data_IF_156742291923
#
_entry.id   IF_156742291923
#
_cell.length_a   1.000
_cell.length_b   1.000
_cell.length_c   1.000
_cell.angle_alpha   90.00
_cell.angle_beta   90.00
_cell.angle_gamma   90.00
#
_symmetry.space_group_name_H-M   'P 1'
#
loop_
_entity.id
_entity.type
_entity.pdbx_description
1 polymer ?
#
# COMPACT_ATOMS: atom_id res chain seq x y z
N UNK A 1 21.50 -19.05 17.74
CA UNK A 1 19.95 -19.15 17.79
C UNK A 1 19.24 -18.15 16.71
N UNK A 2 19.18 -18.86 15.83
CA UNK A 2 18.30 -18.06 14.90
C UNK A 2 16.89 -17.75 15.40
N UNK A 3 16.48 -16.23 15.82
CA UNK A 3 15.20 -16.28 16.05
C UNK A 3 14.75 -15.42 14.69
N UNK A 4 13.52 -16.13 14.31
CA UNK A 4 12.67 -15.86 13.33
C UNK A 4 11.97 -14.84 13.86
N UNK A 5 12.47 -13.57 13.27
CA UNK A 5 11.58 -12.51 13.42
C UNK A 5 10.41 -12.40 12.48
N UNK A 6 9.43 -11.85 12.53
CA UNK A 6 8.49 -11.84 11.24
C UNK A 6 9.21 -10.64 10.48
N UNK A 7 8.83 -11.00 9.31
CA UNK A 7 9.54 -9.83 8.34
C UNK A 7 8.96 -8.43 8.46
N UNK A 8 10.22 -7.19 8.14
CA UNK A 8 9.75 -6.39 9.05
C UNK A 8 10.36 -5.24 7.57
N UNK A 9 9.12 -4.53 6.53
CA UNK A 9 9.83 -3.76 5.67
C UNK A 9 9.64 -2.48 6.29
N UNK A 10 10.61 -1.90 6.59
CA UNK A 10 10.78 -0.67 7.01
C UNK A 10 10.33 0.24 6.05
N UNK A 11 10.35 0.11 4.69
CA UNK A 11 9.83 0.88 3.28
C UNK A 11 8.45 0.96 2.97
N UNK A 12 7.78 -0.25 3.55
CA UNK A 12 6.30 -0.03 3.73
C UNK A 12 5.93 0.75 5.13
N UNK A 13 6.48 0.64 5.88
CA UNK A 13 6.08 1.24 7.22
C UNK A 13 6.28 2.80 6.97
N UNK A 14 7.25 3.03 6.14
CA UNK A 14 7.16 4.50 6.18
C UNK A 14 6.03 5.23 5.20
N UNK A 15 5.48 3.97 4.56
CA UNK A 15 3.84 4.21 3.63
C UNK A 15 3.00 4.05 4.30
N UNK A 16 2.84 3.34 5.63
CA UNK A 16 2.00 2.88 6.68
C UNK A 16 1.01 1.80 5.75
N UNK A 17 1.84 1.00 5.11
CA UNK A 17 1.74 -0.41 4.76
C UNK A 17 2.15 -1.47 5.53
N UNK A 18 1.23 -2.52 5.31
CA UNK A 18 1.97 -4.23 5.81
C UNK A 18 2.15 -4.69 5.30
N UNK A 19 2.79 -6.34 5.33
CA UNK A 19 2.64 -7.46 4.56
C UNK A 19 1.13 -8.04 4.39
N UNK A 20 0.76 -8.31 3.79
CA UNK A 20 -0.58 -9.02 3.88
C UNK A 20 -1.88 -8.27 3.67
N UNK A 21 -1.68 -6.69 3.54
CA UNK A 21 -2.85 -5.32 3.62
C UNK A 21 -3.40 -5.97 2.22
N UNK A 22 -4.50 -5.22 2.51
CA UNK A 22 -5.63 -5.45 0.85
C UNK A 22 -5.23 -3.43 0.52
N UNK A 23 -4.89 -3.29 -0.59
CA UNK A 23 -5.12 -2.20 -1.00
C UNK A 23 -5.22 -1.97 -2.64
N UNK A 24 -5.88 -0.99 -3.33
CA UNK A 24 -6.25 -0.97 -5.03
C UNK A 24 -5.35 -0.38 -5.52
N UNK A 25 -5.04 -0.72 -6.76
CA UNK A 25 -4.50 0.40 -7.63
C UNK A 25 -4.81 0.50 -8.85
N UNK A 26 -5.02 1.42 -9.43
CA UNK A 26 -5.03 1.72 -10.95
C UNK A 26 -4.26 1.29 -12.23
N UNK A 27 -4.65 0.78 -12.95
CA UNK A 27 -3.81 0.36 -13.94
C UNK A 27 -3.38 1.41 -15.13
N UNK A 28 -2.03 1.06 -15.93
CA UNK A 28 -2.02 2.18 -16.32
C UNK A 28 -2.53 2.31 -17.67
N UNK A 29 -2.69 1.07 -18.32
CA UNK A 29 -2.92 1.49 -19.36
C UNK A 29 -5.01 1.33 -19.57
N UNK A 30 -5.90 1.20 -18.45
CA UNK A 30 -7.50 1.48 -18.93
C UNK A 30 -7.78 1.87 -17.41
N UNK A 31 -6.78 2.53 -16.70
CA UNK A 31 -7.53 3.34 -15.50
C UNK A 31 -8.28 2.62 -14.74
N UNK A 32 -8.61 0.79 -14.56
CA UNK A 32 -9.40 0.60 -13.60
C UNK A 32 -8.74 0.10 -12.54
N UNK A 33 -9.26 0.12 -11.63
CA UNK A 33 -9.19 0.09 -10.48
C UNK A 33 -9.03 -2.07 -10.22
N UNK A 34 -7.71 -1.88 -9.26
CA UNK A 34 -7.81 -3.67 -9.33
C UNK A 34 -7.10 -3.96 -8.02
N UNK A 35 -7.42 -4.71 -7.12
CA UNK A 35 -7.50 -5.11 -6.05
C UNK A 35 -5.77 -6.22 -6.07
N UNK A 36 -4.95 -5.78 -5.18
CA UNK A 36 -4.15 -6.78 -4.98
C UNK A 36 -3.28 -7.02 -3.46
N UNK A 37 -2.10 -7.44 -2.78
CA UNK A 37 -2.02 -7.68 -1.44
C UNK A 37 -0.69 -7.23 -1.13
N UNK A 38 -0.39 -6.30 -0.74
CA UNK A 38 1.20 -5.89 -0.46
C UNK A 38 2.05 -7.20 0.15
N UNK A 39 3.51 -7.02 -0.53
CA UNK A 39 4.15 -8.02 -0.57
C UNK A 39 5.31 -7.72 0.16
N UNK A 40 6.05 -6.20 -0.15
CA UNK A 40 6.87 -5.68 0.12
C UNK A 40 7.41 -4.82 -0.81
N UNK A 41 8.04 -3.50 -0.50
CA UNK A 41 8.70 -2.55 -0.84
C UNK A 41 9.56 -2.73 -1.60
N UNK A 42 9.59 -2.18 -3.31
CA UNK A 42 10.88 -2.53 -3.79
C UNK A 42 11.72 -1.38 -4.17
N UNK A 43 12.80 -2.11 -4.44
CA UNK A 43 14.26 -0.86 -4.31
C UNK A 43 13.86 0.28 -5.01
N UNK A 44 13.23 0.16 -6.01
CA UNK A 44 12.89 1.47 -6.58
C UNK A 44 11.54 2.56 -6.26
N UNK A 45 11.13 1.79 -4.75
CA UNK A 45 10.40 3.21 -4.51
C UNK A 45 8.92 2.48 -4.39
N UNK A 46 8.55 1.67 -5.97
CA UNK A 46 7.52 1.13 -5.91
C UNK A 46 7.34 0.16 -4.60
N UNK A 47 5.75 -0.02 -4.81
CA UNK A 47 5.19 -1.00 -4.06
C UNK A 47 5.22 -2.84 -4.27
N UNK A 48 5.36 -3.66 -4.13
CA UNK A 48 5.13 -5.13 -4.87
C UNK A 48 4.13 -5.44 -4.07
N UNK A 49 2.95 -5.89 -5.33
CA UNK A 49 2.07 -6.46 -5.07
C UNK A 49 1.74 -7.82 -5.60
N UNK A 50 0.44 -8.52 -5.01
CA UNK A 50 0.18 -9.82 -5.54
C UNK A 50 -0.98 -9.10 -6.30
N UNK A 51 -1.69 -9.20 -7.09
CA UNK A 51 -2.38 -9.00 -8.00
C UNK A 51 -3.81 -10.08 -7.86
N UNK A 52 -5.05 -9.65 -8.48
CA UNK A 52 -6.52 -10.77 -8.20
C UNK A 52 -5.83 -12.20 -8.99
N UNK A 53 -4.96 -12.23 -9.64
CA UNK A 53 -4.79 -13.27 -10.38
C UNK A 53 -3.52 -14.25 -9.32
N UNK A 54 -2.76 -13.78 -8.79
CA UNK A 54 -1.46 -14.22 -8.13
C UNK A 54 -0.58 -13.77 -8.58
N UNK A 55 -0.33 -12.85 -9.26
CA UNK A 55 0.77 -12.64 -10.08
C UNK A 55 2.01 -11.04 -9.54
N UNK A 56 2.72 -11.26 -8.87
CA UNK A 56 3.88 -10.13 -8.79
C UNK A 56 3.63 -8.95 -9.59
N UNK A 57 3.29 -7.60 -9.08
CA UNK A 57 3.41 -6.61 -9.72
C UNK A 57 4.02 -5.38 -9.08
N UNK A 58 4.96 -4.35 -9.52
CA UNK A 58 5.68 -3.60 -8.80
C UNK A 58 5.07 -1.88 -9.18
N UNK A 59 4.11 -1.83 -8.36
CA UNK A 59 3.00 -0.61 -8.88
C UNK A 59 3.63 1.13 -7.89
N UNK A 60 3.65 1.69 -8.89
CA UNK A 60 4.04 3.18 -8.15
C UNK A 60 3.48 3.76 -7.15
N UNK A 61 3.80 4.13 -6.28
CA UNK A 61 3.27 4.66 -4.67
C UNK A 61 2.14 5.43 -5.16
N UNK A 62 2.10 6.23 -6.10
CA UNK A 62 0.85 7.41 -6.83
C UNK A 62 -0.21 6.45 -6.95
N UNK A 63 0.23 5.23 -8.05
CA UNK A 63 -1.10 4.80 -8.06
C UNK A 63 -1.83 3.48 -6.92
N UNK A 64 -1.56 3.82 -5.86
CA UNK A 64 -1.80 3.01 -4.93
C UNK A 64 -2.87 3.88 -4.28
N UNK A 65 -4.23 3.30 -3.50
CA UNK A 65 -5.17 3.58 -2.55
C UNK A 65 -5.09 2.70 -1.70
N UNK A 66 -5.36 3.05 -0.04
CA UNK A 66 -5.43 2.46 1.04
C UNK A 66 -7.00 2.44 1.36
N UNK A 67 -7.69 1.52 2.20
CA UNK A 67 -9.21 1.65 2.77
C UNK A 67 -8.81 2.28 4.17
N UNK A 68 -9.14 3.02 3.92
CA UNK A 68 -9.68 4.09 5.60
C UNK A 68 -10.82 3.64 6.62
N UNK A 69 -11.29 4.05 7.35
CA UNK A 69 -12.35 3.80 8.23
C UNK A 69 -12.50 5.37 8.41
N UNK A 70 -13.82 6.18 7.92
CA UNK A 70 -13.92 7.56 7.82
C UNK A 70 -14.28 7.58 9.66
N UNK A 71 -14.66 8.83 9.72
CA UNK A 71 -15.26 9.40 11.18
C UNK A 71 -16.77 8.48 11.16
N UNK A 72 -17.38 8.48 10.28
CA UNK A 72 -18.62 8.27 10.36
C UNK A 72 -18.69 6.44 10.63
N UNK A 73 -17.61 5.98 10.31
CA UNK A 73 -17.59 4.35 10.36
C UNK A 73 -17.53 3.78 8.97
N UNK A 74 -17.88 4.70 7.90
CA UNK A 74 -17.96 4.09 6.62
C UNK A 74 -16.40 3.76 5.78
N UNK A 75 -16.03 2.92 5.27
CA UNK A 75 -14.74 2.77 4.44
C UNK A 75 -14.44 3.71 3.23
N UNK A 76 -13.80 4.17 3.44
CA UNK A 76 -12.92 4.88 1.82
C UNK A 76 -11.80 4.42 1.71
N UNK A 77 -11.73 4.83 0.34
CA UNK A 77 -9.96 4.94 0.05
C UNK A 77 -9.65 5.77 -0.08
N UNK A 78 -8.33 6.03 -0.22
CA UNK A 78 -7.87 7.14 -0.42
C UNK A 78 -6.58 6.81 -0.73
N UNK A 79 -5.54 8.02 -1.67
CA UNK A 79 -4.75 7.95 -2.08
C UNK A 79 -3.44 7.38 -0.93
N UNK A 80 -2.68 6.73 -1.12
CA UNK A 80 -1.51 5.98 -0.28
C UNK A 80 -0.50 7.56 -0.26
N UNK A 81 -0.74 8.44 -1.29
CA UNK A 81 0.36 9.28 -0.63
C UNK A 81 -0.42 10.20 0.29
N UNK A 82 -1.42 10.20 0.39
CA UNK A 82 -2.45 11.43 1.24
C UNK A 82 -1.98 10.70 2.64
N UNK A 83 -2.09 9.15 2.13
CA UNK A 83 -1.70 8.66 3.79
C UNK A 83 -0.51 9.19 4.74
N UNK A 84 0.06 9.00 4.14
CA UNK A 84 2.03 9.31 4.16
C UNK A 84 1.62 10.72 4.33
N UNK A 85 0.86 11.77 3.71
CA UNK A 85 1.19 12.88 3.30
C UNK A 85 0.21 13.39 4.95
N UNK A 86 -0.91 12.77 5.28
CA UNK A 86 -1.54 12.81 6.10
C UNK A 86 -0.96 13.04 7.75
N UNK A 87 0.24 11.91 7.66
CA UNK A 87 0.66 11.87 8.82
C UNK A 87 1.83 12.88 9.30
N UNK A 88 2.35 13.53 8.04
CA UNK A 88 3.23 14.93 8.13
C UNK A 88 2.54 16.08 8.31
N UNK A 89 1.53 16.14 7.94
CA UNK A 89 0.23 17.36 8.09
C UNK A 89 0.13 17.87 9.64
N UNK A 90 0.21 16.34 10.06
CA UNK A 90 -0.36 16.00 11.85
C UNK A 90 0.86 16.97 12.95
N UNK A 91 1.79 17.49 11.74
CA UNK A 91 2.94 18.28 12.68
C UNK A 91 2.56 19.51 12.82
N UNK A 92 1.42 19.98 11.88
CA UNK A 92 0.52 21.16 12.71
C UNK A 92 -0.36 21.59 12.72
#
# INVERSE_FOLDING_TARGET
VTRRRPPIDDGLAELGLEIGQLVRYVGRSDRRFREGVVLRREADGSVGLRDDRGRARAIPVEQIEVRVVGPRGGEQWIPLTEQGGGLQLGLF
#
